data_IF_848614353705
#
_entry.id   IF_848614353705
#
_cell.length_a   1.000
_cell.length_b   1.000
_cell.length_c   1.000
_cell.angle_alpha   90.00
_cell.angle_beta   90.00
_cell.angle_gamma   90.00
#
_symmetry.space_group_name_H-M   'P 1'
#
loop_
_entity.id
_entity.type
_entity.pdbx_description
1 polymer ?
#
# COMPACT_ATOMS: atom_id res chain seq x y z
N UNK A 1 4.48 -18.88 5.58
CA UNK A 1 3.52 -19.50 4.59
C UNK A 1 1.73 -19.84 4.99
N UNK A 2 1.62 -19.86 6.44
CA UNK A 2 0.04 -19.62 7.04
C UNK A 2 -0.67 -18.07 7.04
N UNK A 3 0.15 -16.76 6.60
CA UNK A 3 -0.72 -15.36 5.98
C UNK A 3 -1.06 -15.34 4.57
N UNK A 4 -0.31 -16.30 3.49
CA UNK A 4 -0.95 -16.12 2.28
C UNK A 4 -2.09 -17.08 2.77
N UNK A 5 -1.97 -17.96 3.04
CA UNK A 5 -3.24 -18.58 3.55
C UNK A 5 -4.77 -17.94 4.11
N UNK A 6 -4.37 -17.42 4.77
CA UNK A 6 -5.34 -16.01 5.74
C UNK A 6 -5.79 -14.99 4.57
N UNK A 7 -4.60 -14.43 3.79
CA UNK A 7 -5.01 -13.26 2.97
C UNK A 7 -6.13 -14.13 1.94
N UNK A 8 -5.53 -15.64 0.91
CA UNK A 8 -6.25 -15.60 0.32
C UNK A 8 -7.80 -16.40 0.42
N UNK A 9 -7.84 -16.52 1.92
CA UNK A 9 -9.07 -17.37 2.51
C UNK A 9 -9.89 -16.12 2.67
N UNK A 10 -9.65 -14.78 3.08
CA UNK A 10 -9.98 -13.41 2.91
C UNK A 10 -10.89 -13.24 1.69
N UNK A 11 -9.70 -13.03 1.03
CA UNK A 11 -9.80 -12.91 -0.83
C UNK A 11 -11.32 -13.93 -1.13
N UNK A 12 -11.16 -15.40 -1.27
CA UNK A 12 -12.01 -16.23 -1.36
C UNK A 12 -13.51 -15.77 -0.39
N UNK A 13 -13.38 -15.72 0.42
CA UNK A 13 -14.16 -14.91 1.27
C UNK A 13 -15.36 -13.81 0.46
N UNK A 14 -14.19 -12.92 0.58
CA UNK A 14 -15.29 -11.05 0.16
C UNK A 14 -15.29 -11.36 -1.43
N UNK A 15 -15.03 -12.58 -2.56
CA UNK A 15 -14.97 -12.83 -3.91
C UNK A 15 -16.40 -13.69 -3.45
N UNK A 16 -16.39 -14.21 -2.84
CA UNK A 16 -17.90 -15.71 -2.78
C UNK A 16 -18.73 -15.35 -2.18
N UNK A 17 -18.99 -13.63 -1.61
CA UNK A 17 -19.73 -13.68 -0.39
C UNK A 17 -20.16 -11.87 0.06
N UNK A 18 -20.97 -11.45 -1.78
CA UNK A 18 -21.03 -10.06 -1.63
C UNK A 18 -22.04 -9.72 -0.33
N UNK A 19 -22.58 -9.96 0.46
CA UNK A 19 -23.29 -10.26 1.93
C UNK A 19 -21.88 -9.93 2.59
N UNK A 20 -21.31 -10.44 2.92
CA UNK A 20 -19.68 -11.05 3.66
C UNK A 20 -18.75 -9.71 3.19
N UNK A 21 -18.97 -9.56 2.31
CA UNK A 21 -17.81 -8.10 1.88
C UNK A 21 -18.66 -6.92 1.76
N UNK A 22 -19.84 -6.72 2.59
CA UNK A 22 -20.52 -5.54 2.63
C UNK A 22 -20.80 -5.42 4.10
N UNK A 23 -20.59 -6.76 4.91
CA UNK A 23 -20.64 -6.67 6.29
C UNK A 23 -19.11 -6.66 6.83
N UNK A 24 -18.23 -6.85 6.67
CA UNK A 24 -17.01 -6.64 6.90
C UNK A 24 -16.18 -5.68 6.24
N UNK A 25 -17.26 -4.76 5.53
CA UNK A 25 -16.48 -3.58 5.06
C UNK A 25 -17.10 -2.23 6.07
N UNK A 26 -18.37 -2.72 6.28
CA UNK A 26 -19.10 -2.07 7.27
C UNK A 26 -18.15 -2.30 8.31
N UNK A 27 -17.70 -3.14 9.22
CA UNK A 27 -16.89 -3.14 10.59
C UNK A 27 -15.85 -2.61 10.31
N UNK A 28 -14.97 -2.77 9.13
CA UNK A 28 -13.63 -2.05 9.02
C UNK A 28 -14.18 -0.23 9.11
N UNK A 29 -15.20 0.48 8.74
CA UNK A 29 -15.82 1.33 8.95
C UNK A 29 -15.84 1.96 10.10
N UNK A 30 -16.52 1.15 10.92
CA UNK A 30 -16.64 1.41 12.16
C UNK A 30 -15.66 1.80 13.22
N UNK A 31 -14.86 0.27 12.90
CA UNK A 31 -13.45 0.81 13.64
C UNK A 31 -12.77 1.98 13.63
N UNK A 32 -12.40 2.17 11.98
CA UNK A 32 -11.71 3.60 12.05
C UNK A 32 -12.65 4.43 12.12
N UNK A 33 -13.52 4.41 12.32
CA UNK A 33 -14.74 5.93 12.57
C UNK A 33 -14.74 6.30 13.65
N UNK A 34 -14.17 5.18 14.80
CA UNK A 34 -14.10 5.40 16.44
C UNK A 34 -13.57 6.20 16.84
N UNK A 35 -11.90 6.12 16.23
CA UNK A 35 -11.05 6.97 16.76
C UNK A 35 -10.23 6.25 17.67
N UNK A 36 -10.47 4.89 17.73
CA UNK A 36 -9.51 3.91 18.53
C UNK A 36 -8.10 3.64 17.95
N UNK A 37 -8.02 4.43 16.62
CA UNK A 37 -6.90 3.42 16.01
C UNK A 37 -6.54 5.23 15.50
N UNK A 38 -6.55 6.23 16.26
CA UNK A 38 -5.94 7.61 15.89
C UNK A 38 -4.82 7.82 16.93
N UNK A 39 -4.63 7.72 17.97
CA UNK A 39 -3.74 7.73 19.24
C UNK A 39 -2.41 7.34 19.02
N UNK A 40 -1.61 7.98 19.16
CA UNK A 40 -0.03 7.83 19.04
C UNK A 40 0.62 6.32 19.93
N UNK A 41 -0.06 6.45 21.02
CA UNK A 41 -0.44 4.58 21.90
C UNK A 41 -1.39 4.20 21.92
N UNK A 42 -1.78 3.49 21.46
CA UNK A 42 -3.06 2.82 21.19
C UNK A 42 -3.18 2.25 23.20
N UNK A 43 -4.45 2.33 23.28
CA UNK A 43 -4.99 1.96 24.84
C UNK A 43 -5.35 0.49 24.73
N UNK A 44 -6.08 0.30 25.81
CA UNK A 44 -6.38 -1.09 25.71
C UNK A 44 -7.80 -1.36 24.63
N UNK A 45 -8.16 -0.50 24.15
CA UNK A 45 -9.00 -0.41 23.61
C UNK A 45 -9.26 -0.57 21.67
N UNK A 46 -7.66 0.30 21.64
CA UNK A 46 -7.06 0.60 20.55
C UNK A 46 -6.57 -0.73 19.91
N UNK A 47 -5.89 -1.34 20.88
CA UNK A 47 -5.38 -2.50 20.73
C UNK A 47 -6.06 -4.18 20.45
N UNK A 48 -7.86 -4.05 21.46
CA UNK A 48 -8.51 -4.90 20.93
C UNK A 48 -8.83 -4.45 19.36
N UNK A 49 -9.36 -3.17 18.81
CA UNK A 49 -9.76 -3.31 17.90
C UNK A 49 -8.53 -3.50 16.66
N UNK A 50 -7.32 -3.17 16.93
CA UNK A 50 -6.66 -3.62 16.33
C UNK A 50 -6.47 -5.18 16.36
N UNK A 51 -6.87 -5.51 16.67
CA UNK A 51 -6.70 -7.04 17.08
C UNK A 51 -7.98 -8.04 16.33
N UNK A 52 -8.90 -7.20 16.05
CA UNK A 52 -10.42 -7.78 15.58
C UNK A 52 -9.56 -7.11 14.10
N UNK A 53 -9.20 -5.76 13.72
CA UNK A 53 -9.24 -5.33 12.43
C UNK A 53 -8.03 -6.70 11.80
N UNK A 54 -7.40 -7.09 12.40
CA UNK A 54 -5.98 -8.53 12.06
C UNK A 54 -6.63 -9.60 12.05
N UNK A 55 -7.45 -9.61 12.62
CA UNK A 55 -8.17 -10.74 12.13
C UNK A 55 -9.30 -11.01 11.03
N UNK A 56 -10.17 -9.81 10.65
CA UNK A 56 -10.86 -9.77 10.07
C UNK A 56 -10.32 -10.12 8.31
N UNK A 57 -9.13 -8.53 8.34
CA UNK A 57 -8.32 -8.56 7.14
C UNK A 57 -7.00 -7.94 7.70
N UNK A 58 -6.29 -9.15 7.69
CA UNK A 58 -4.87 -9.04 8.07
C UNK A 58 -3.64 -7.67 7.60
N UNK A 59 -4.17 -7.67 6.50
CA UNK A 59 -3.33 -6.80 5.30
C UNK A 59 -3.70 -5.45 5.89
N UNK A 60 -4.79 -4.84 6.68
CA UNK A 60 -5.06 -3.76 6.79
C UNK A 60 -4.02 -3.35 8.35
N UNK A 61 -2.70 -4.19 8.75
CA UNK A 61 -2.44 -3.66 10.39
C UNK A 61 -1.09 -3.94 9.91
N UNK A 62 0.05 -3.27 10.12
CA UNK A 62 0.63 -3.40 10.28
C UNK A 62 1.99 -3.98 11.55
N UNK A 63 2.18 -4.72 11.38
CA UNK A 63 3.21 -6.14 11.88
C UNK A 63 4.49 -5.54 12.27
N UNK A 64 5.54 -5.98 13.36
CA UNK A 64 6.70 -5.38 13.80
C UNK A 64 7.34 -7.19 13.33
N UNK A 65 8.49 -6.94 13.37
CA UNK A 65 9.72 -7.76 13.21
C UNK A 65 8.50 -9.71 13.65
N UNK A 66 8.43 -9.64 15.09
CA UNK A 66 8.00 -10.69 15.39
C UNK A 66 6.60 -11.95 14.92
N UNK A 67 5.29 -10.25 14.37
CA UNK A 67 4.14 -10.66 14.12
C UNK A 67 3.47 -9.69 14.73
N UNK A 68 3.41 -9.23 15.97
CA UNK A 68 2.59 -8.95 16.19
C UNK A 68 2.45 -7.39 16.20
N UNK A 69 0.91 -6.78 15.58
CA UNK A 69 0.51 -5.80 15.29
C UNK A 69 0.81 -4.73 16.11
N UNK A 70 1.30 -3.60 15.49
CA UNK A 70 1.31 -2.48 15.85
C UNK A 70 0.77 -1.13 15.85
N UNK A 71 0.47 -1.59 14.51
CA UNK A 71 -0.40 0.11 13.83
C UNK A 71 -1.48 -0.46 12.67
N UNK A 72 -2.38 0.52 12.46
CA UNK A 72 -2.91 0.54 11.46
C UNK A 72 -2.58 0.63 10.02
N UNK A 73 -2.21 0.08 8.76
CA UNK A 73 -1.40 0.53 7.64
C UNK A 73 -3.08 1.85 7.52
N UNK A 74 -2.83 2.58 6.91
CA UNK A 74 -3.81 3.90 6.92
C UNK A 74 -4.49 3.56 5.22
N UNK A 75 -3.13 2.96 4.55
CA UNK A 75 -2.99 3.27 2.65
C UNK A 75 -3.96 2.06 2.52
N UNK A 76 -3.99 0.78 3.34
CA UNK A 76 -4.23 -0.56 3.50
C UNK A 76 -5.78 -0.63 3.51
N UNK A 77 -6.01 0.59 4.74
CA UNK A 77 -7.59 0.75 4.69
C UNK A 77 -8.48 1.05 3.73
N UNK A 78 -7.30 2.60 3.02
CA UNK A 78 -7.92 3.34 2.51
C UNK A 78 -8.23 2.33 0.95
N UNK A 79 -6.98 1.96 1.03
CA UNK A 79 -7.89 0.86 -0.40
C UNK A 79 -8.71 -0.05 -0.44
N UNK A 80 -8.60 -0.94 0.83
CA UNK A 80 -9.84 -1.91 1.47
C UNK A 80 -11.24 -1.24 0.89
N UNK A 81 -11.35 0.32 2.00
CA UNK A 81 -12.37 1.32 1.86
C UNK A 81 -13.00 1.58 0.47
N UNK A 82 -12.27 1.79 -0.71
CA UNK A 82 -12.72 2.02 -1.62
C UNK A 82 -12.67 0.81 -2.89
N UNK A 83 -12.15 -0.37 -2.66
CA UNK A 83 -12.25 -1.42 -3.50
C UNK A 83 -12.97 -2.52 -3.06
N UNK A 84 -12.95 -2.69 -1.34
CA UNK A 84 -13.40 -4.22 -1.24
C UNK A 84 -14.54 -4.66 -1.47
N UNK A 85 -15.64 -3.72 -2.07
CA UNK A 85 -17.23 -4.23 -3.06
C UNK A 85 -17.10 -4.76 -4.52
N UNK A 86 -16.21 -3.48 -4.77
CA UNK A 86 -15.88 -3.85 -6.57
C UNK A 86 -14.86 -4.61 -7.08
N UNK A 87 -13.95 -4.46 -6.24
CA UNK A 87 -12.51 -5.19 -6.55
C UNK A 87 -11.93 -5.88 -5.70
N UNK A 88 -12.15 -6.89 -5.07
CA UNK A 88 -11.72 -7.15 -3.41
C UNK A 88 -10.49 -7.78 -4.13
N UNK A 89 -9.72 -8.31 -5.02
CA UNK A 89 -8.26 -8.55 -5.21
C UNK A 89 -7.73 -7.55 -4.89
N UNK A 90 -8.02 -6.03 -5.49
CA UNK A 90 -7.43 -4.66 -5.54
C UNK A 90 -7.54 -4.18 -3.80
N UNK A 91 -8.45 -4.64 -2.99
CA UNK A 91 -8.78 -4.43 -1.68
C UNK A 91 -7.82 -5.02 -0.67
N UNK A 92 -7.00 -5.70 -0.85
CA UNK A 92 -6.24 -6.34 -0.18
C UNK A 92 -4.93 -6.76 -0.44
N UNK A 93 -4.56 -6.23 -1.71
CA UNK A 93 -3.10 -5.65 -1.79
C UNK A 93 -2.36 -5.02 -0.84
N UNK A 94 -0.99 -5.45 -0.41
CA UNK A 94 -0.16 -4.43 0.72
C UNK A 94 0.50 -3.28 -0.18
N UNK A 95 -0.03 -2.06 0.66
CA UNK A 95 0.65 -0.85 0.10
C UNK A 95 2.40 -0.97 -0.81
N UNK A 96 2.98 -0.64 -1.15
CA UNK A 96 4.14 -1.06 -1.77
C UNK A 96 5.01 0.23 -1.31
N UNK A 97 4.95 0.95 0.09
CA UNK A 97 5.56 1.49 0.62
C UNK A 97 7.16 1.42 0.90
N UNK A 98 7.16 -0.14 1.08
CA UNK A 98 9.02 -0.25 1.08
C UNK A 98 9.66 -0.13 -0.33
N UNK A 99 8.60 -0.58 -1.37
CA UNK A 99 9.14 -0.08 -3.10
C UNK A 99 9.43 1.08 -3.15
N UNK A 100 8.86 2.50 -2.66
CA UNK A 100 8.41 3.84 -2.54
C UNK A 100 9.59 3.86 -2.10
N UNK A 101 10.23 3.50 -0.59
CA UNK A 101 10.80 4.06 0.00
C UNK A 101 12.22 4.12 -0.56
N UNK A 102 12.61 2.58 -0.88
CA UNK A 102 13.79 1.96 -1.19
C UNK A 102 13.98 2.90 -2.92
N UNK A 103 13.10 3.21 -3.94
CA UNK A 103 13.38 4.03 -4.71
C UNK A 103 13.87 5.42 -4.65
N UNK A 104 13.43 6.07 -3.53
CA UNK A 104 13.21 7.11 -2.99
C UNK A 104 14.84 7.23 -2.34
N UNK A 105 15.34 6.58 -1.78
CA UNK A 105 16.47 6.54 -0.81
C UNK A 105 17.78 6.17 -2.14
N UNK A 106 17.03 4.93 -2.84
CA UNK A 106 18.11 5.17 -4.05
C UNK A 106 18.62 6.15 -5.35
N UNK A 107 17.45 7.08 -5.28
CA UNK A 107 17.81 8.31 -6.25
C UNK A 107 18.33 9.09 -5.55
N UNK A 108 18.22 9.84 -4.22
CA UNK A 108 18.93 10.42 -3.21
C UNK A 108 19.98 9.77 -3.39
N UNK A 109 20.46 8.65 -3.36
CA UNK A 109 21.91 8.43 -2.63
C UNK A 109 22.49 8.14 -4.00
N UNK A 110 22.17 8.06 -5.25
CA UNK A 110 22.83 7.42 -6.42
C UNK A 110 22.78 9.40 -6.87
N UNK A 111 22.05 10.10 -6.92
CA UNK A 111 22.05 11.20 -7.19
C UNK A 111 21.80 11.59 -8.22
N UNK A 112 20.65 10.35 -8.99
CA UNK A 112 20.03 10.22 -10.34
C UNK A 112 19.08 11.83 -10.72
N UNK A 113 19.64 11.82 -12.03
CA UNK A 113 18.75 12.58 -12.50
C UNK A 113 17.90 12.27 -13.98
N UNK A 114 17.54 13.68 -14.48
CA UNK A 114 16.62 12.65 -15.55
C UNK A 114 17.28 12.03 -16.51
N UNK A 115 18.67 12.22 -17.17
CA UNK A 115 19.23 11.73 -18.24
C UNK A 115 19.89 10.11 -17.34
N UNK A 116 19.31 9.95 -16.27
CA UNK A 116 20.10 8.51 -15.65
C UNK A 116 19.23 7.29 -16.33
N UNK A 117 19.75 6.60 -16.74
CA UNK A 117 19.66 4.92 -17.29
C UNK A 117 19.39 3.76 -16.25
N UNK A 118 18.12 3.46 -16.06
CA UNK A 118 18.08 2.16 -15.53
C UNK A 118 18.70 1.04 -16.51
N UNK A 119 19.29 0.42 -15.49
CA UNK A 119 20.20 -1.19 -16.55
C UNK A 119 19.06 -2.02 -16.49
N UNK A 120 18.94 -2.56 -17.75
CA UNK A 120 17.47 -3.76 -17.42
C UNK A 120 17.94 -4.92 -16.26
N UNK A 121 16.91 -5.26 -16.47
CA UNK A 121 17.24 -6.56 -15.55
C UNK A 121 16.28 -7.98 -15.93
N UNK A 122 17.45 -8.36 -15.88
CA UNK A 122 16.80 -10.10 -16.80
C UNK A 122 16.92 -10.07 -18.46
N UNK A 123 15.48 -9.88 -18.94
CA UNK A 123 15.42 -10.58 -20.29
C UNK A 123 14.26 -9.46 -20.91
N UNK A 124 14.50 -7.97 -20.39
CA UNK A 124 14.36 -6.82 -20.38
C UNK A 124 15.00 -6.02 -21.21
N UNK A 125 14.58 -5.36 -22.31
CA UNK A 125 15.65 -4.88 -23.30
C UNK A 125 15.65 -3.42 -23.76
N UNK A 126 14.78 -2.52 -22.88
CA UNK A 126 14.82 -1.41 -22.51
C UNK A 126 15.78 -0.78 -21.70
N UNK A 127 16.82 0.54 -22.16
CA UNK A 127 17.19 1.52 -21.44
C UNK A 127 16.22 2.51 -20.71
N UNK A 128 15.52 2.21 -19.77
CA UNK A 128 14.63 3.28 -19.33
C UNK A 128 15.22 4.37 -18.81
N UNK A 129 14.94 5.44 -18.67
CA UNK A 129 15.44 6.90 -18.02
C UNK A 129 14.24 6.20 -16.30
N UNK A 130 14.90 7.37 -15.55
CA UNK A 130 14.36 7.60 -14.14
C UNK A 130 13.35 7.96 -14.47
N UNK A 131 12.69 9.04 -15.51
CA UNK A 131 11.44 9.59 -15.31
C UNK A 131 10.35 8.68 -16.10
N UNK A 132 11.06 8.03 -17.01
CA UNK A 132 10.45 7.14 -17.64
C UNK A 132 9.91 6.26 -16.83
N UNK A 133 10.85 5.62 -16.06
CA UNK A 133 10.97 4.44 -14.88
C UNK A 133 9.33 4.72 -13.58
N UNK A 134 9.84 5.91 -13.47
CA UNK A 134 8.93 6.71 -12.32
C UNK A 134 7.45 7.28 -13.15
N UNK A 135 7.20 7.24 -14.56
CA UNK A 135 5.82 7.26 -14.64
C UNK A 135 5.00 5.85 -14.84
N UNK A 136 6.24 5.01 -15.52
CA UNK A 136 5.51 3.56 -15.63
C UNK A 136 4.95 3.41 -14.12
N UNK A 137 5.91 3.16 -12.69
CA UNK A 137 5.47 3.52 -11.33
C UNK A 137 4.55 4.21 -10.86
N UNK A 138 4.60 5.17 -11.38
CA UNK A 138 2.67 6.02 -11.08
C UNK A 138 2.05 5.68 -11.20
N UNK A 139 1.72 5.13 -12.89
CA UNK A 139 0.59 4.41 -13.35
C UNK A 139 0.15 2.99 -12.48
N UNK A 140 1.16 2.22 -12.01
CA UNK A 140 0.91 1.26 -11.66
C UNK A 140 0.50 1.48 -10.16
N UNK A 141 0.54 2.91 -9.45
CA UNK A 141 0.41 2.83 -8.04
C UNK A 141 -0.76 3.58 -8.42
N UNK A 142 -1.09 4.71 -9.41
CA UNK A 142 -2.71 5.26 -9.15
C UNK A 142 -3.99 4.69 -8.64
N UNK A 143 -4.35 3.55 -9.49
CA UNK A 143 -5.59 3.45 -9.13
C UNK A 143 -5.98 2.38 -7.70
N UNK A 144 -4.73 2.10 -7.16
CA UNK A 144 -4.76 1.11 -5.79
C UNK A 144 -4.46 2.54 -4.87
N UNK A 145 -2.79 3.08 -4.82
CA UNK A 145 -2.25 3.66 -3.73
C UNK A 145 -2.00 5.28 -4.74
N UNK A 146 -3.07 5.83 -4.28
CA UNK A 146 -3.06 7.54 -5.22
C UNK A 146 -2.14 8.45 -4.55
N UNK A 147 -1.71 8.11 -3.18
CA UNK A 147 -1.05 8.81 -2.10
C UNK A 147 0.40 8.75 -2.25
N UNK A 148 0.96 7.07 -2.68
CA UNK A 148 2.05 6.84 -3.49
C UNK A 148 2.78 7.03 -4.43
N UNK A 149 1.82 7.31 -5.44
CA UNK A 149 1.18 7.70 -6.85
C UNK A 149 1.92 9.25 -6.54
N UNK A 150 1.49 9.71 -5.91
CA UNK A 150 1.70 11.24 -5.51
C UNK A 150 2.76 11.64 -5.23
N UNK A 151 3.21 10.84 -4.36
CA UNK A 151 4.58 10.75 -3.60
C UNK A 151 5.92 10.53 -4.75
N UNK A 152 5.79 9.34 -5.35
CA UNK A 152 6.63 9.36 -6.80
C UNK A 152 6.66 10.25 -7.59
N UNK A 153 5.82 11.14 -8.25
CA UNK A 153 5.58 11.92 -8.81
C UNK A 153 5.24 13.59 -8.51
N UNK A 154 5.70 13.34 -7.02
CA UNK A 154 7.02 14.41 -6.57
C UNK A 154 8.16 14.19 -6.84
N UNK A 155 8.54 13.22 -6.82
CA UNK A 155 9.48 12.82 -6.51
C UNK A 155 10.51 12.78 -8.01
N UNK A 156 9.86 12.66 -9.41
CA UNK A 156 9.93 12.97 -10.42
C UNK A 156 9.68 14.27 -10.50
N UNK A 157 9.16 15.26 -10.51
CA UNK A 157 9.26 16.78 -10.44
C UNK A 157 10.77 17.75 -9.85
N UNK A 158 11.01 17.04 -8.86
CA UNK A 158 12.54 17.22 -7.97
C UNK A 158 13.57 16.65 -8.38
N UNK A 159 13.54 15.47 -9.43
CA UNK A 159 14.56 15.73 -10.35
C UNK A 159 15.72 16.35 -10.60
N UNK A 160 17.13 16.10 -10.34
CA UNK A 160 17.90 17.29 -11.37
C UNK A 160 18.09 17.09 -12.31
N UNK A 161 17.59 18.40 -13.27
CA UNK A 161 17.75 18.38 -14.54
C UNK A 161 15.83 18.80 -15.16
N UNK A 162 15.32 18.52 -14.18
CA UNK A 162 13.49 18.83 -14.63
C UNK A 162 13.02 19.97 -14.88
N UNK A 163 13.98 21.28 -14.95
CA UNK A 163 13.86 22.35 -14.80
C UNK A 163 12.77 22.73 -16.00
N UNK A 164 11.44 23.11 -16.09
CA UNK A 164 10.49 23.85 -16.52
C UNK A 164 10.35 23.29 -17.83
N UNK A 165 9.41 22.53 -18.38
CA UNK A 165 8.48 22.82 -19.61
C UNK A 165 7.32 23.17 -19.31
#
# INVERSE_FOLDING_TARGET
>A
RERIGQAVRTLRVLRRSPGKAREVHGEVREVVASGALESNELDDFGEAALGDLGLAVPSLVERDADGVPKSVDREAVAAFLRHAQSNPARALVTPAREGVDAIEETLKSTKAGTETKIPPRGTESLDLTVPEYLEDAESALAPTWPRLQERLRSLRQELPGSAAS
#
